data_IF_938174793425
#
_entry.id   IF_938174793425
#
_cell.length_a   1.000
_cell.length_b   1.000
_cell.length_c   1.000
_cell.angle_alpha   90.00
_cell.angle_beta   90.00
_cell.angle_gamma   90.00
#
_symmetry.space_group_name_H-M   'P 1'
#
loop_
_entity.id
_entity.type
_entity.pdbx_description
1 polymer ?
#
# COMPACT_ATOMS: atom_id res chain seq x y z
N UNK A 1 11.30 -40.54 60.86
CA UNK A 1 11.91 -39.90 62.35
C UNK A 1 13.15 -39.16 61.86
N UNK A 2 12.84 -37.76 62.24
CA UNK A 2 13.53 -37.34 63.27
C UNK A 2 14.91 -37.07 63.04
N UNK A 3 15.66 -36.15 63.23
CA UNK A 3 15.73 -34.79 64.50
C UNK A 3 16.33 -33.80 63.03
N UNK A 4 16.04 -32.13 63.01
CA UNK A 4 15.53 -31.57 64.50
C UNK A 4 17.77 -31.25 65.31
N UNK A 5 18.06 -30.16 65.07
CA UNK A 5 17.80 -28.81 64.69
C UNK A 5 19.28 -27.84 64.40
N UNK A 6 19.02 -26.87 64.35
CA UNK A 6 19.65 -25.05 63.90
C UNK A 6 20.89 -24.96 65.54
N UNK A 7 22.00 -24.44 65.59
CA UNK A 7 22.37 -23.51 66.57
C UNK A 7 23.41 -22.70 65.15
N UNK A 8 23.92 -20.99 66.25
CA UNK A 8 23.66 -20.05 66.11
C UNK A 8 24.48 -18.35 66.07
N UNK A 9 23.81 -17.62 65.78
CA UNK A 9 24.97 -16.38 65.96
C UNK A 9 25.90 -16.14 67.02
N UNK A 10 26.71 -14.49 66.44
CA UNK A 10 26.12 -12.89 67.00
C UNK A 10 26.66 -12.71 65.38
N UNK A 11 26.12 -11.37 65.43
CA UNK A 11 25.99 -10.33 65.50
C UNK A 11 26.75 -9.29 66.29
N UNK A 12 27.24 -8.30 65.18
CA UNK A 12 27.53 -6.86 65.84
C UNK A 12 27.77 -6.02 64.98
N UNK A 13 27.33 -4.46 64.84
CA UNK A 13 27.15 -3.68 64.11
C UNK A 13 27.58 -2.14 64.64
N UNK A 14 28.15 -1.41 63.85
CA UNK A 14 28.17 0.43 63.90
C UNK A 14 28.39 0.77 63.10
N UNK A 15 28.18 2.19 62.89
CA UNK A 15 27.93 3.02 61.83
C UNK A 15 28.79 3.98 62.17
N UNK A 16 28.04 5.41 60.97
CA UNK A 16 28.15 7.08 60.89
C UNK A 16 29.88 7.59 60.90
N UNK A 17 30.01 8.65 59.52
CA UNK A 17 30.55 9.91 60.14
C UNK A 17 30.62 10.12 58.48
N UNK A 18 30.38 11.66 58.59
CA UNK A 18 30.38 12.66 57.07
C UNK A 18 30.70 13.78 56.89
N UNK A 19 31.38 14.81 56.42
CA UNK A 19 31.79 15.98 55.94
C UNK A 19 32.57 16.61 55.00
N UNK A 20 32.45 18.07 54.82
CA UNK A 20 32.61 18.32 53.16
C UNK A 20 32.64 19.99 53.20
N UNK A 21 34.10 20.28 52.96
CA UNK A 21 34.77 21.56 52.25
C UNK A 21 35.82 21.46 51.75
N UNK A 22 35.97 22.36 50.25
CA UNK A 22 35.93 23.85 50.34
C UNK A 22 37.33 24.33 50.61
N UNK A 23 38.32 24.75 49.93
CA UNK A 23 38.46 24.76 48.09
C UNK A 23 40.24 24.64 47.95
N UNK A 24 40.51 25.00 46.95
CA UNK A 24 41.02 26.29 46.13
C UNK A 24 41.80 26.04 44.90
N UNK A 25 41.61 27.36 43.66
CA UNK A 25 42.23 27.70 42.68
C UNK A 25 43.46 26.99 42.09
N UNK A 26 43.61 26.65 40.87
CA UNK A 26 44.72 26.24 40.36
C UNK A 26 44.96 26.45 38.15
N UNK A 27 45.10 27.28 38.16
CA UNK A 27 44.82 27.00 36.08
C UNK A 27 45.96 27.29 35.05
N UNK A 28 45.80 26.49 33.77
CA UNK A 28 46.51 26.16 32.60
C UNK A 28 47.79 25.13 32.97
N UNK A 29 47.98 23.92 32.06
CA UNK A 29 47.98 24.71 30.45
C UNK A 29 47.30 23.12 29.48
N UNK A 30 47.30 23.99 28.27
CA UNK A 30 47.02 22.68 27.39
C UNK A 30 48.16 21.57 26.62
N UNK A 31 47.88 20.50 26.18
CA UNK A 31 48.43 19.82 25.38
C UNK A 31 47.62 18.36 25.00
N UNK A 32 48.03 17.98 23.56
CA UNK A 32 48.02 16.11 23.09
C UNK A 32 46.70 15.38 23.99
N UNK A 33 45.85 15.35 22.93
CA UNK A 33 44.81 14.18 22.70
C UNK A 33 46.00 13.26 22.03
N UNK A 34 46.49 12.38 22.93
CA UNK A 34 47.00 11.33 22.39
C UNK A 34 46.33 10.02 22.25
N UNK A 35 45.95 9.31 21.22
CA UNK A 35 44.93 8.20 21.36
C UNK A 35 45.50 7.32 22.15
N UNK A 36 45.21 6.70 23.02
CA UNK A 36 45.31 5.28 23.36
C UNK A 36 44.01 4.79 23.78
N UNK A 37 43.64 3.74 22.93
CA UNK A 37 42.22 3.14 22.97
C UNK A 37 41.43 2.68 23.88
N UNK A 38 40.12 3.18 24.38
CA UNK A 38 39.25 2.00 25.08
C UNK A 38 38.25 1.49 24.41
N UNK A 39 37.54 0.17 25.10
CA UNK A 39 37.08 -0.61 24.44
C UNK A 39 35.88 -0.09 24.27
N UNK A 40 35.17 -0.28 23.21
CA UNK A 40 34.00 0.96 22.34
C UNK A 40 32.78 -0.80 22.22
N UNK A 41 32.15 -0.66 23.41
CA UNK A 41 30.80 -1.98 23.68
C UNK A 41 30.13 -1.54 22.90
N UNK A 42 30.00 -1.85 21.64
CA UNK A 42 28.96 -1.26 20.37
C UNK A 42 27.93 -2.33 21.26
N UNK A 43 26.94 -1.43 21.81
CA UNK A 43 25.53 -2.58 21.85
C UNK A 43 24.88 -1.62 20.62
N UNK A 44 24.88 -3.05 19.68
CA UNK A 44 24.32 -2.58 18.13
C UNK A 44 22.76 -1.77 19.06
N UNK A 45 22.14 -1.09 18.94
CA UNK A 45 21.24 -0.08 18.58
C UNK A 45 20.42 -0.52 17.54
N UNK A 46 19.48 -1.06 17.61
CA UNK A 46 18.61 -1.33 16.35
C UNK A 46 18.20 0.03 15.29
N UNK A 47 18.59 0.21 14.23
CA UNK A 47 18.68 0.74 13.48
C UNK A 47 17.37 1.25 13.42
N UNK A 48 16.83 2.34 13.94
CA UNK A 48 15.82 3.24 14.35
C UNK A 48 15.11 3.43 12.62
N UNK A 49 14.62 2.66 11.34
CA UNK A 49 14.16 3.25 10.35
C UNK A 49 12.93 4.32 10.42
N UNK A 50 13.62 5.50 10.26
CA UNK A 50 13.04 6.30 10.65
C UNK A 50 11.92 7.57 9.24
N UNK A 51 10.78 6.48 9.72
CA UNK A 51 9.75 7.14 8.54
C UNK A 51 9.96 8.33 7.78
N UNK A 52 10.16 8.55 6.48
CA UNK A 52 9.95 9.63 6.06
C UNK A 52 8.96 10.52 6.90
N UNK A 53 9.22 11.99 6.89
CA UNK A 53 8.54 12.67 7.92
C UNK A 53 7.51 12.96 6.27
N UNK A 54 6.48 13.49 7.30
CA UNK A 54 4.99 13.82 5.65
C UNK A 54 6.08 15.23 4.70
N UNK A 55 6.91 16.36 5.17
CA UNK A 55 7.85 17.03 4.75
C UNK A 55 8.43 16.20 3.62
N UNK A 56 9.03 15.05 4.19
CA UNK A 56 10.08 14.59 3.24
C UNK A 56 9.59 13.99 1.54
N UNK A 57 8.59 13.48 2.09
CA UNK A 57 7.98 12.99 0.90
C UNK A 57 7.20 14.28 0.06
N UNK A 58 6.85 15.21 0.39
CA UNK A 58 6.09 16.03 -0.37
C UNK A 58 7.62 17.28 -0.95
N UNK A 59 8.85 16.98 -0.52
CA UNK A 59 9.69 18.07 -0.85
C UNK A 59 10.56 16.86 -1.67
N UNK A 60 10.64 15.45 -1.47
CA UNK A 60 10.97 14.37 -2.77
C UNK A 60 10.18 14.52 -3.91
N UNK A 61 9.05 14.70 -4.10
CA UNK A 61 8.17 14.70 -5.05
C UNK A 61 8.62 16.09 -5.84
N UNK A 62 8.36 16.88 -5.05
CA UNK A 62 8.65 18.48 -5.74
C UNK A 62 9.74 18.73 -5.88
N UNK A 63 10.52 18.35 -5.67
CA UNK A 63 11.91 17.75 -6.14
C UNK A 63 11.95 17.01 -7.29
N UNK A 64 11.67 16.34 -7.37
CA UNK A 64 11.63 15.46 -8.52
C UNK A 64 11.01 15.97 -9.95
N UNK A 65 9.81 16.42 -9.88
CA UNK A 65 8.71 16.66 -10.74
C UNK A 65 8.97 18.50 -10.93
N UNK A 66 9.87 18.69 -10.58
CA UNK A 66 10.00 20.41 -10.48
C UNK A 66 11.80 20.04 -11.48
N UNK A 67 12.38 19.24 -11.67
CA UNK A 67 13.92 18.62 -12.33
C UNK A 67 13.94 17.66 -13.34
N UNK A 68 12.66 16.99 -13.22
CA UNK A 68 12.53 15.92 -13.75
C UNK A 68 11.89 16.15 -15.27
N UNK A 69 13.06 15.91 -16.49
CA UNK A 69 12.13 16.04 -18.16
C UNK A 69 10.96 14.91 -18.37
N UNK A 70 10.98 14.00 -17.67
CA UNK A 70 9.79 12.78 -17.51
C UNK A 70 8.60 13.23 -16.31
N UNK A 71 7.46 12.75 -17.44
CA UNK A 71 6.40 13.25 -16.29
C UNK A 71 4.93 12.15 -16.10
N UNK A 72 4.38 12.23 -15.68
CA UNK A 72 3.16 11.39 -15.59
C UNK A 72 2.50 10.98 -16.66
N UNK A 73 1.90 9.95 -16.99
CA UNK A 73 1.19 8.86 -18.23
C UNK A 73 0.27 10.02 -18.57
N UNK A 74 -0.87 10.47 -17.01
CA UNK A 74 -2.22 11.43 -16.99
C UNK A 74 -1.96 12.32 -16.86
N UNK A 75 -2.39 12.70 -18.17
CA UNK A 75 -2.87 14.20 -18.38
C UNK A 75 -3.05 15.05 -16.89
N UNK A 76 -3.02 16.59 -17.08
CA UNK A 76 -3.33 17.25 -15.68
C UNK A 76 -5.20 17.51 -15.28
N UNK A 77 -5.94 16.86 -16.60
CA UNK A 77 -7.44 16.44 -16.39
C UNK A 77 -7.63 15.19 -15.29
N UNK A 78 -6.92 14.55 -15.68
CA UNK A 78 -6.93 13.38 -15.39
C UNK A 78 -6.58 13.22 -13.91
N UNK A 79 -5.30 13.27 -13.97
CA UNK A 79 -4.71 13.65 -12.67
C UNK A 79 -6.08 14.44 -11.44
N UNK A 80 -6.38 15.40 -12.10
CA UNK A 80 -7.27 16.13 -11.09
C UNK A 80 -8.77 15.96 -10.57
N UNK A 81 -8.92 14.47 -11.59
CA UNK A 81 -10.16 14.11 -10.31
C UNK A 81 -9.42 13.11 -9.50
N UNK A 82 -8.79 12.15 -9.26
CA UNK A 82 -7.88 11.65 -8.13
C UNK A 82 -7.50 12.45 -7.01
N UNK A 83 -6.52 13.78 -7.53
CA UNK A 83 -6.40 14.75 -6.74
C UNK A 83 -7.06 15.51 -5.91
N UNK A 84 -8.64 15.35 -6.55
CA UNK A 84 -9.72 16.43 -5.69
C UNK A 84 -9.97 15.17 -5.01
N UNK A 85 -10.44 14.14 -4.97
CA UNK A 85 -10.72 13.28 -4.07
C UNK A 85 -9.65 13.07 -2.73
N UNK A 86 -8.13 12.66 -3.59
CA UNK A 86 -7.54 12.66 -2.32
C UNK A 86 -7.40 13.74 -1.01
N UNK A 87 -7.02 14.90 -1.78
CA UNK A 87 -6.98 16.19 -0.84
C UNK A 87 -8.39 16.64 -0.34
N UNK A 88 -9.58 15.96 -0.12
CA UNK A 88 -10.61 15.31 0.86
C UNK A 88 -10.61 13.98 1.69
N UNK A 89 -10.41 13.19 1.18
CA UNK A 89 -10.19 12.27 2.02
C UNK A 89 -8.01 11.66 2.72
N UNK A 90 -7.71 12.18 2.43
CA UNK A 90 -6.02 11.69 3.00
C UNK A 90 -5.98 12.12 4.06
N UNK A 91 -5.19 11.91 5.25
CA UNK A 91 -4.67 10.40 4.76
C UNK A 91 -5.68 9.03 4.71
N UNK A 92 -5.54 8.64 3.80
CA UNK A 92 -6.38 7.05 3.49
C UNK A 92 -5.90 6.25 3.36
N UNK A 93 -6.60 5.25 2.80
CA UNK A 93 -5.79 3.88 2.18
C UNK A 93 -6.03 3.85 0.51
N UNK A 94 -4.80 3.91 -0.08
CA UNK A 94 -4.82 4.13 -1.35
C UNK A 94 -4.26 2.78 -2.95
N UNK A 95 -4.93 2.04 -3.19
CA UNK A 95 -4.23 1.48 -3.91
C UNK A 95 -4.16 1.61 -5.09
N UNK A 96 -2.69 0.93 -5.57
CA UNK A 96 -2.47 1.43 -7.40
C UNK A 96 -2.25 0.26 -8.13
N UNK A 97 -2.94 -0.54 -8.92
CA UNK A 97 -2.16 -1.11 -9.97
C UNK A 97 -1.60 -0.37 -10.71
N UNK A 98 -0.28 -0.34 -10.76
CA UNK A 98 0.48 0.21 -11.37
C UNK A 98 1.69 0.56 -10.68
N UNK A 99 3.20 1.04 -11.09
CA UNK A 99 4.24 2.07 -10.32
C UNK A 99 4.77 2.51 -11.41
N UNK A 100 5.67 3.33 -11.31
CA UNK A 100 5.94 4.45 -12.35
C UNK A 100 6.15 5.57 -12.22
N UNK A 101 6.49 6.40 -12.91
CA UNK A 101 6.99 8.13 -12.67
C UNK A 101 5.62 9.08 -12.11
N UNK A 102 4.73 8.35 -11.87
CA UNK A 102 3.61 9.15 -11.28
C UNK A 102 3.38 8.70 -9.49
N UNK A 103 4.23 7.49 -9.12
CA UNK A 103 3.96 7.05 -8.13
C UNK A 103 4.93 7.90 -6.97
N UNK A 104 5.78 8.57 -7.19
CA UNK A 104 5.99 9.42 -6.32
C UNK A 104 4.65 10.26 -5.73
N UNK A 105 4.10 11.11 -6.63
CA UNK A 105 3.07 12.11 -6.83
C UNK A 105 2.02 10.99 -6.47
N UNK A 106 1.48 10.40 -6.21
CA UNK A 106 0.30 9.50 -5.56
C UNK A 106 0.85 9.32 -4.17
N UNK A 107 1.99 8.99 -3.82
CA UNK A 107 2.54 8.98 -2.60
C UNK A 107 2.27 10.47 -1.57
N UNK A 108 2.64 11.65 -2.49
CA UNK A 108 3.06 12.89 -1.78
C UNK A 108 1.21 13.36 -1.71
N UNK A 109 0.28 13.00 -2.53
CA UNK A 109 -1.49 13.56 -2.74
C UNK A 109 -1.81 12.73 -1.61
N UNK A 110 -1.37 11.64 -0.83
CA UNK A 110 -1.74 10.83 0.47
C UNK A 110 -0.53 10.63 1.21
N UNK A 111 0.02 11.86 1.54
CA UNK A 111 0.67 12.05 2.33
C UNK A 111 0.51 11.58 4.04
N UNK A 112 1.52 10.20 4.39
CA UNK A 112 0.72 10.10 6.22
C UNK A 112 -0.28 9.61 6.08
N UNK A 113 -1.17 9.20 4.69
CA UNK A 113 -1.74 7.77 4.57
C UNK A 113 -1.06 6.68 4.08
N UNK A 114 -1.74 5.85 3.70
CA UNK A 114 -0.76 4.31 3.13
C UNK A 114 -1.64 3.90 1.77
N UNK A 115 -0.29 4.37 1.39
CA UNK A 115 -0.12 3.92 -0.42
C UNK A 115 0.42 2.96 -0.98
N UNK A 116 -0.04 2.26 -1.88
CA UNK A 116 0.42 0.82 -2.31
C UNK A 116 0.63 0.63 -3.28
N UNK A 117 0.92 0.30 -4.27
CA UNK A 117 1.84 -0.26 -5.42
C UNK A 117 1.67 -1.77 -6.08
N UNK A 118 1.29 -1.82 -7.05
CA UNK A 118 1.33 -3.67 -7.70
C UNK A 118 1.74 -3.48 -9.13
N UNK A 119 2.93 -4.36 -9.37
CA UNK A 119 3.77 -3.91 -10.85
C UNK A 119 4.29 -5.55 -11.32
N UNK A 120 3.78 -5.70 -12.65
CA UNK A 120 4.12 -6.92 -12.97
C UNK A 120 5.56 -7.19 -13.59
N UNK A 121 5.97 -6.45 -13.71
CA UNK A 121 7.54 -6.25 -14.53
C UNK A 121 8.92 -6.04 -13.61
N UNK A 122 9.47 -7.26 -13.49
CA UNK A 122 10.70 -7.12 -11.89
C UNK A 122 11.32 -6.29 -12.04
N UNK A 123 12.01 -5.59 -13.62
CA UNK A 123 12.97 -4.98 -14.09
C UNK A 123 12.69 -3.45 -13.91
N UNK A 124 11.25 -3.19 -14.38
CA UNK A 124 10.56 -2.03 -14.12
C UNK A 124 10.83 -1.83 -12.21
N UNK A 125 9.85 -3.01 -11.76
CA UNK A 125 9.91 -2.70 -9.94
C UNK A 125 11.26 -2.34 -9.60
N UNK A 126 12.38 -2.84 -9.75
CA UNK A 126 13.46 -2.69 -9.59
C UNK A 126 14.22 -1.35 -10.24
N UNK A 127 13.42 -0.95 -11.38
CA UNK A 127 14.20 0.56 -11.62
C UNK A 127 13.50 2.08 -10.62
N UNK A 128 11.99 1.63 -10.61
CA UNK A 128 11.49 2.53 -10.24
C UNK A 128 11.85 2.29 -8.53
N UNK A 129 11.80 1.52 -7.68
CA UNK A 129 12.29 0.84 -6.31
C UNK A 129 14.18 2.27 -6.01
N UNK A 130 14.85 1.94 -7.09
CA UNK A 130 15.93 2.63 -6.61
C UNK A 130 15.71 4.06 -6.82
N UNK A 131 14.75 4.60 -7.82
CA UNK A 131 14.74 6.20 -8.02
C UNK A 131 13.63 6.34 -7.05
N UNK A 132 13.29 5.90 -6.52
CA UNK A 132 12.07 6.15 -5.90
C UNK A 132 12.42 5.06 -4.09
N UNK A 133 13.13 4.60 -2.68
CA UNK A 133 12.98 3.87 -2.17
C UNK A 133 12.09 3.94 -0.97
N UNK A 134 11.45 4.74 -0.88
CA UNK A 134 10.46 5.78 -0.10
C UNK A 134 8.88 4.50 -0.46
N UNK A 135 8.47 4.11 -1.74
CA UNK A 135 7.08 3.85 -2.21
C UNK A 135 7.29 2.57 -1.85
N UNK A 136 5.87 2.12 -1.04
CA UNK A 136 5.84 0.47 -0.59
C UNK A 136 5.01 -0.14 -2.16
N UNK A 137 5.88 -0.57 -2.63
CA UNK A 137 5.41 -1.59 -3.83
C UNK A 137 5.79 -2.77 -3.45
N UNK A 138 4.55 -4.17 -4.46
CA UNK A 138 4.78 -5.42 -4.75
C UNK A 138 5.28 -5.88 -6.16
N UNK A 139 6.41 -6.40 -6.31
CA UNK A 139 5.87 -7.02 -7.53
C UNK A 139 4.80 -8.65 -7.69
N UNK A 140 4.25 -8.46 -8.67
CA UNK A 140 3.04 -9.10 -8.58
C UNK A 140 2.48 -10.18 -9.85
N UNK A 141 2.04 -11.19 -10.14
CA UNK A 141 1.99 -11.63 -11.34
C UNK A 141 0.32 -11.59 -11.20
N UNK A 142 -0.31 -11.10 -12.73
CA UNK A 142 -1.82 -11.46 -13.19
C UNK A 142 -1.71 -12.47 -14.31
N UNK A 143 -2.37 -13.42 -13.42
CA UNK A 143 -2.34 -14.79 -14.58
C UNK A 143 -3.15 -14.45 -16.25
N UNK A 144 -3.77 -13.50 -16.09
CA UNK A 144 -4.51 -13.61 -18.18
C UNK A 144 -4.03 -12.77 -18.62
N UNK A 145 -4.00 -13.12 -19.77
CA UNK A 145 -3.69 -12.46 -21.57
C UNK A 145 -4.93 -11.75 -21.45
N UNK A 146 -4.41 -10.39 -22.65
CA UNK A 146 -5.34 -9.63 -23.37
C UNK A 146 -5.84 -9.73 -24.35
N UNK A 147 -5.60 -11.18 -24.93
CA UNK A 147 -6.13 -11.89 -25.52
C UNK A 147 -7.03 -12.52 -25.25
N UNK A 148 -6.82 -13.62 -24.02
CA UNK A 148 -8.31 -13.82 -23.86
C UNK A 148 -9.39 -13.06 -23.42
N UNK A 149 -9.26 -11.64 -23.04
CA UNK A 149 -10.50 -11.04 -22.40
C UNK A 149 -12.09 -11.31 -22.93
N UNK A 150 -12.11 -11.60 -24.29
CA UNK A 150 -13.23 -11.67 -24.78
C UNK A 150 -13.66 -12.96 -24.59
N UNK A 151 -13.00 -13.92 -24.29
CA UNK A 151 -13.28 -15.81 -23.48
C UNK A 151 -13.54 -15.64 -22.09
N UNK A 152 -12.70 -14.46 -21.17
CA UNK A 152 -13.30 -14.51 -19.99
C UNK A 152 -14.27 -14.05 -19.51
N UNK A 153 -14.48 -12.89 -20.45
CA UNK A 153 -15.89 -12.12 -20.17
C UNK A 153 -17.44 -12.82 -20.80
N UNK A 154 -16.90 -13.75 -21.75
CA UNK A 154 -18.16 -14.83 -21.88
C UNK A 154 -17.98 -15.84 -21.29
N UNK A 155 -17.29 -16.69 -20.55
CA UNK A 155 -17.53 -17.75 -20.02
C UNK A 155 -17.55 -17.06 -18.48
N UNK A 156 -17.07 -16.37 -17.51
CA UNK A 156 -16.73 -16.24 -15.65
C UNK A 156 -18.34 -16.37 -15.26
N UNK A 157 -19.49 -16.39 -16.38
CA UNK A 157 -20.54 -16.62 -15.69
C UNK A 157 -21.19 -18.26 -15.57
N UNK A 158 -20.42 -18.83 -15.94
CA UNK A 158 -20.27 -20.31 -15.75
C UNK A 158 -19.42 -21.04 -14.39
N UNK A 159 -18.75 -19.97 -14.10
CA UNK A 159 -17.88 -20.98 -12.64
C UNK A 159 -18.34 -19.87 -11.54
N UNK A 160 -19.13 -20.61 -10.49
CA UNK A 160 -19.47 -20.51 -9.51
C UNK A 160 -19.17 -19.71 -8.42
N UNK A 161 -17.50 -19.95 -8.69
CA UNK A 161 -16.74 -18.85 -7.47
C UNK A 161 -16.37 -17.62 -8.06
N UNK A 162 -16.27 -17.47 -9.57
CA UNK A 162 -16.82 -15.92 -9.95
C UNK A 162 -17.57 -15.29 -9.93
N UNK A 163 -18.77 -15.45 -9.12
CA UNK A 163 -20.18 -14.79 -8.79
C UNK A 163 -20.69 -14.85 -7.19
N UNK A 164 -20.88 -13.73 -7.01
CA UNK A 164 -22.01 -13.32 -5.39
C UNK A 164 -22.95 -14.33 -5.58
N UNK A 165 -22.67 -14.95 -4.63
CA UNK A 165 -22.13 -14.86 -2.65
C UNK A 165 -20.47 -15.58 -3.14
N UNK A 166 -20.12 -16.55 -3.73
CA UNK A 166 -19.34 -17.93 -3.48
C UNK A 166 -18.58 -16.94 -3.77
N UNK A 167 -18.19 -15.72 -4.94
CA UNK A 167 -16.79 -14.56 -5.35
C UNK A 167 -15.83 -14.58 -4.37
N UNK A 168 -14.72 -14.97 -4.25
CA UNK A 168 -14.04 -14.58 -3.32
C UNK A 168 -12.01 -14.11 -4.34
N UNK A 169 -11.55 -13.53 -3.18
CA UNK A 169 -10.09 -13.84 -4.16
C UNK A 169 -8.95 -14.38 -3.74
N UNK A 170 -8.49 -14.42 -2.27
CA UNK A 170 -7.24 -15.57 -1.83
C UNK A 170 -7.45 -16.20 -2.07
N UNK A 171 -6.50 -17.09 -3.02
CA UNK A 171 -6.68 -18.68 -2.82
C UNK A 171 -7.56 -19.12 -4.14
N UNK A 172 -8.27 -18.38 -4.72
CA UNK A 172 -9.62 -18.78 -5.47
C UNK A 172 -9.29 -19.37 -7.02
N UNK A 173 -8.59 -20.42 -7.00
CA UNK A 173 -7.93 -20.83 -8.35
C UNK A 173 -9.02 -21.36 -9.47
N UNK A 174 -10.22 -21.25 -9.51
CA UNK A 174 -11.05 -21.50 -10.11
C UNK A 174 -11.93 -20.42 -10.76
N UNK A 175 -12.12 -18.92 -10.29
CA UNK A 175 -12.14 -18.00 -11.27
C UNK A 175 -10.86 -17.57 -11.71
N UNK A 176 -10.66 -17.78 -13.10
CA UNK A 176 -9.58 -17.43 -13.95
C UNK A 176 -9.18 -15.41 -13.85
N UNK A 177 -10.66 -15.06 -13.31
CA UNK A 177 -10.24 -13.47 -13.06
C UNK A 177 -10.13 -13.17 -11.99
N UNK A 178 -9.92 -13.86 -11.14
CA UNK A 178 -9.49 -13.76 -9.28
C UNK A 178 -8.32 -13.38 -9.28
N UNK A 179 -7.55 -12.16 -8.93
CA UNK A 179 -6.32 -12.35 -8.33
C UNK A 179 -5.81 -12.87 -6.90
N UNK A 180 -5.54 -14.40 -7.22
CA UNK A 180 -5.91 -15.01 -5.86
C UNK A 180 -4.33 -15.20 -5.22
N UNK A 181 -3.19 -15.04 -5.72
CA UNK A 181 -2.02 -15.04 -4.99
C UNK A 181 -1.16 -13.64 -4.67
N UNK A 182 -1.99 -12.40 -4.49
CA UNK A 182 -1.76 -11.27 -3.91
C UNK A 182 -0.98 -10.84 -2.50
N UNK A 183 -0.51 -10.42 -2.24
CA UNK A 183 0.37 -10.25 -0.62
C UNK A 183 -0.85 -10.15 0.08
N UNK A 184 -0.44 -10.53 1.35
CA UNK A 184 -1.63 -10.31 1.98
C UNK A 184 -2.56 -9.52 2.97
N UNK A 185 -1.10 -8.33 2.88
CA UNK A 185 -2.08 -6.93 3.08
C UNK A 185 -3.22 -6.61 2.67
N UNK A 186 -3.03 -6.66 0.48
CA UNK A 186 -4.11 -6.34 -0.22
C UNK A 186 -5.39 -6.73 -0.09
N UNK A 187 -5.48 -8.41 0.83
CA UNK A 187 -6.80 -8.88 1.07
C UNK A 187 -7.09 -8.21 2.36
N UNK A 188 -6.60 -7.60 3.24
CA UNK A 188 -7.09 -7.16 4.83
C UNK A 188 -6.98 -6.03 5.07
N UNK A 189 -6.44 -4.82 3.98
CA UNK A 189 -6.46 -3.44 4.12
C UNK A 189 -7.85 -3.10 3.75
N UNK A 190 -8.89 -2.43 4.26
CA UNK A 190 -9.95 -1.82 3.39
C UNK A 190 -9.53 -0.60 2.48
N UNK A 191 -10.08 -0.67 1.46
CA UNK A 191 -9.28 0.61 0.84
C UNK A 191 -9.96 1.52 0.48
N UNK A 192 -9.75 2.73 0.60
CA UNK A 192 -10.59 3.58 0.00
C UNK A 192 -10.87 4.63 -1.13
N UNK A 193 -9.42 4.57 -1.73
CA UNK A 193 -9.23 4.26 -3.20
C UNK A 193 -8.38 3.32 -3.94
N UNK A 194 -8.54 3.44 -5.16
CA UNK A 194 -8.15 2.68 -5.72
C UNK A 194 -8.02 3.21 -7.14
N UNK A 195 -6.86 3.21 -7.83
CA UNK A 195 -6.31 3.42 -9.42
C UNK A 195 -5.93 2.35 -9.68
N UNK A 196 -6.88 2.07 -10.84
CA UNK A 196 -6.40 0.93 -11.96
C UNK A 196 -5.84 1.42 -13.10
N UNK A 197 -4.67 1.34 -13.19
CA UNK A 197 -3.71 1.78 -14.56
C UNK A 197 -2.61 0.81 -15.10
N UNK A 198 -2.68 -0.65 -14.25
CA UNK A 198 -2.15 -1.32 -14.93
C UNK A 198 -2.55 -2.86 -15.13
N UNK A 199 -2.24 -4.32 -15.42
CA UNK A 199 -1.05 -4.36 -16.26
C UNK A 199 -1.14 -3.47 -17.18
N UNK A 200 0.20 -3.06 -17.98
CA UNK A 200 0.19 -2.69 -19.30
C UNK A 200 -0.60 -3.07 -20.43
N UNK A 201 -1.67 -4.32 -20.95
CA UNK A 201 -2.18 -4.46 -21.72
C UNK A 201 -2.50 -3.76 -23.17
N UNK A 202 -1.07 -3.22 -23.65
CA UNK A 202 -0.64 -2.99 -24.82
C UNK A 202 -0.42 -3.97 -25.88
N UNK A 203 -0.79 -5.09 -25.98
CA UNK A 203 -0.19 -6.18 -26.54
C UNK A 203 -0.85 -7.95 -26.79
N UNK A 204 -1.17 -8.80 -27.65
CA UNK A 204 -2.11 -9.69 -27.20
C UNK A 204 -1.59 -10.84 -26.26
N UNK A 205 -0.35 -11.08 -25.97
CA UNK A 205 -0.06 -11.67 -24.62
C UNK A 205 0.79 -10.76 -23.20
N UNK A 206 0.16 -9.67 -22.97
CA UNK A 206 0.54 -8.96 -22.52
C UNK A 206 -0.41 -8.95 -21.31
N UNK A 207 0.14 -9.06 -20.00
CA UNK A 207 -1.53 -9.37 -19.28
C UNK A 207 -2.01 -7.79 -19.28
N UNK A 208 -3.55 -7.66 -18.94
CA UNK A 208 -4.53 -7.31 -19.36
C UNK A 208 -5.20 -6.69 -18.17
N UNK A 209 -6.40 -5.63 -18.25
CA UNK A 209 -6.74 -4.94 -16.98
C UNK A 209 -8.00 -5.98 -16.30
N UNK A 210 -7.98 -6.57 -17.05
CA UNK A 210 -9.65 -7.69 -16.27
C UNK A 210 -9.32 -8.23 -15.15
N UNK A 211 -8.27 -9.01 -14.73
CA UNK A 211 -8.39 -9.53 -13.43
C UNK A 211 -8.02 -8.13 -12.38
N UNK A 212 -7.50 -7.21 -12.46
CA UNK A 212 -7.85 -5.97 -11.79
C UNK A 212 -8.94 -5.46 -11.53
N UNK A 213 -9.51 -5.33 -12.47
CA UNK A 213 -10.85 -4.38 -12.46
C UNK A 213 -12.01 -5.53 -11.83
N UNK A 214 -11.82 -7.11 -12.19
CA UNK A 214 -12.33 -8.12 -11.29
C UNK A 214 -12.15 -7.88 -9.91
N UNK A 215 -11.18 -7.91 -9.51
CA UNK A 215 -10.50 -7.62 -8.21
C UNK A 215 -10.93 -6.73 -7.22
N UNK A 216 -11.03 -5.07 -7.82
CA UNK A 216 -11.49 -4.21 -7.17
C UNK A 216 -13.02 -4.48 -7.26
N UNK A 217 -13.85 -4.57 -8.24
CA UNK A 217 -15.02 -5.17 -8.18
C UNK A 217 -15.66 -5.52 -6.71
N UNK A 218 -14.65 -6.90 -6.51
CA UNK A 218 -14.76 -7.88 -5.01
C UNK A 218 -14.23 -6.93 -3.75
N UNK A 219 -13.18 -6.26 -3.93
CA UNK A 219 -12.99 -5.65 -2.75
C UNK A 219 -13.76 -4.65 -2.42
N UNK A 220 -13.96 -3.34 -2.82
CA UNK A 220 -14.68 -2.66 -2.74
C UNK A 220 -16.11 -3.00 -2.48
N UNK A 221 -16.68 -3.98 -2.43
CA UNK A 221 -18.30 -4.74 -2.50
C UNK A 221 -17.67 -5.35 -1.15
N UNK A 222 -16.52 -5.93 -0.48
CA UNK A 222 -16.70 -6.68 0.45
C UNK A 222 -15.78 -5.95 1.76
N UNK A 223 -15.77 -4.40 1.71
CA UNK A 223 -15.57 -3.32 2.65
C UNK A 223 -16.18 -3.44 3.10
N UNK A 224 -16.34 -3.55 4.91
CA UNK A 224 -17.21 -3.76 5.91
C UNK A 224 -17.48 -2.30 6.87
N UNK A 225 -16.12 -1.10 6.55
CA UNK A 225 -16.42 0.03 7.24
C UNK A 225 -17.55 0.64 6.22
N UNK A 226 -17.87 2.13 6.80
CA UNK A 226 -18.71 2.74 5.76
C UNK A 226 -17.85 3.44 4.81
N UNK A 227 -18.44 4.51 4.15
CA UNK A 227 -18.82 4.96 3.33
C UNK A 227 -18.18 4.03 1.99
N UNK A 228 -17.92 4.74 0.79
CA UNK A 228 -17.71 4.11 -0.70
C UNK A 228 -16.49 3.68 -0.79
N UNK A 229 -15.73 3.02 -1.50
CA UNK A 229 -14.72 2.47 -2.42
C UNK A 229 -14.60 3.73 -3.93
N UNK A 230 -13.34 5.24 -3.55
CA UNK A 230 -13.38 5.83 -5.14
C UNK A 230 -13.03 4.95 -5.85
N UNK A 231 -13.28 4.48 -7.25
CA UNK A 231 -12.37 3.69 -7.58
C UNK A 231 -12.12 4.48 -9.11
N UNK A 232 -10.91 4.46 -9.59
CA UNK A 232 -10.33 4.99 -11.32
C UNK A 232 -9.84 3.92 -12.09
N UNK A 233 -10.05 3.82 -13.06
CA UNK A 233 -9.88 2.74 -13.88
C UNK A 233 -9.42 4.06 -15.27
N UNK A 234 -8.44 3.60 -15.52
CA UNK A 234 -7.52 4.49 -17.17
C UNK A 234 -7.64 3.53 -18.15
N UNK A 235 -6.68 3.78 -18.68
CA UNK A 235 -7.06 3.49 -20.39
C UNK A 235 -8.13 3.23 -21.14
N UNK A 236 -9.44 4.12 -20.92
CA UNK A 236 -11.17 3.65 -20.94
C UNK A 236 -11.11 3.70 -22.38
N UNK A 237 -10.21 4.18 -23.32
CA UNK A 237 -10.51 4.61 -24.55
C UNK A 237 -10.63 3.35 -25.30
N UNK A 238 -10.15 2.23 -24.53
CA UNK A 238 -9.76 0.71 -24.84
C UNK A 238 -11.05 -0.23 -24.45
N UNK A 239 -11.65 -0.72 -25.52
CA UNK A 239 -13.01 -1.88 -25.69
C UNK A 239 -12.90 -2.84 -24.17
N UNK A 240 -11.43 -3.32 -24.06
CA UNK A 240 -11.93 -4.02 -22.97
C UNK A 240 -12.05 -3.59 -21.66
N UNK A 241 -11.02 -2.31 -21.28
CA UNK A 241 -11.36 -1.47 -20.21
C UNK A 241 -12.73 -1.25 -19.87
N UNK A 242 -13.42 -0.58 -20.89
CA UNK A 242 -14.99 -0.51 -21.21
C UNK A 242 -15.90 -1.41 -20.70
N UNK A 243 -15.56 -2.35 -21.19
CA UNK A 243 -16.43 -3.88 -20.90
C UNK A 243 -16.35 -4.60 -19.51
N UNK A 244 -15.03 -4.66 -19.12
CA UNK A 244 -15.41 -5.17 -17.90
C UNK A 244 -15.42 -4.05 -16.75
N UNK A 245 -15.07 -2.92 -17.10
CA UNK A 245 -15.82 -1.63 -16.29
C UNK A 245 -17.26 -1.62 -16.32
N UNK A 246 -18.17 -1.87 -16.88
CA UNK A 246 -19.34 -2.21 -17.42
C UNK A 246 -20.02 -3.24 -17.23
N UNK A 247 -19.49 -4.30 -16.96
CA UNK A 247 -19.92 -5.53 -16.21
C UNK A 247 -19.22 -5.69 -14.76
N UNK A 248 -18.49 -4.97 -13.75
CA UNK A 248 -17.93 -5.31 -12.45
C UNK A 248 -17.73 -3.78 -11.50
N UNK A 249 -17.64 -2.86 -12.22
CA UNK A 249 -17.58 -1.62 -11.60
C UNK A 249 -19.44 -1.48 -11.59
N UNK A 250 -20.25 -1.05 -12.70
CA UNK A 250 -21.02 -1.36 -13.18
C UNK A 250 -21.82 0.29 -13.53
N UNK A 251 -21.87 1.04 -14.47
CA UNK A 251 -22.40 2.08 -14.69
C UNK A 251 -23.37 3.28 -13.46
N UNK A 252 -24.24 1.97 -13.03
CA UNK A 252 -24.79 2.84 -11.97
C UNK A 252 -24.05 3.47 -10.96
N UNK A 253 -22.74 3.30 -10.91
CA UNK A 253 -21.82 3.93 -10.00
C UNK A 253 -20.55 4.79 -10.40
N UNK A 254 -20.73 4.66 -11.97
CA UNK A 254 -19.75 5.75 -12.44
C UNK A 254 -20.29 7.13 -12.65
N UNK A 255 -19.32 8.29 -11.86
CA UNK A 255 -19.53 9.18 -11.54
C UNK A 255 -19.48 10.24 -12.27
N UNK A 256 -18.00 10.24 -12.19
CA UNK A 256 -17.38 11.14 -13.72
C UNK A 256 -16.29 10.93 -14.76
N UNK A 257 -15.38 11.25 -15.57
CA UNK A 257 -14.48 10.79 -16.56
C UNK A 257 -14.08 11.97 -17.20
N UNK A 258 -13.15 12.13 -17.53
CA UNK A 258 -12.34 13.10 -18.45
C UNK A 258 -11.30 12.53 -19.27
N UNK A 259 -10.78 12.95 -20.58
CA UNK A 259 -9.95 11.69 -21.26
C UNK A 259 -10.25 10.43 -21.48
N UNK A 260 -8.90 9.79 -21.00
CA UNK A 260 -8.93 8.32 -20.53
C UNK A 260 -9.19 7.45 -19.02
N UNK A 261 -9.71 8.58 -18.18
CA UNK A 261 -10.04 8.04 -16.82
C UNK A 261 -11.22 8.24 -16.79
N UNK A 262 -12.26 7.07 -16.07
CA UNK A 262 -13.00 7.13 -15.14
C UNK A 262 -13.05 7.02 -13.76
N UNK A 263 -14.31 7.51 -13.19
CA UNK A 263 -14.01 7.32 -11.73
C UNK A 263 -15.35 6.91 -11.58
N UNK A 264 -15.22 5.65 -10.33
CA UNK A 264 -16.61 5.12 -9.58
C UNK A 264 -16.83 5.32 -8.17
N UNK A 265 -17.86 4.98 -7.88
CA UNK A 265 -17.92 5.41 -6.25
C UNK A 265 -19.25 4.08 -5.81
N UNK A 266 -18.31 2.56 -5.50
CA UNK A 266 -19.04 1.93 -5.25
C UNK A 266 -18.81 1.46 -3.80
N UNK A 267 -20.31 1.54 -3.18
CA UNK A 267 -20.71 0.78 -1.56
C UNK A 267 -20.20 -0.53 -1.39
N UNK A 268 -19.80 -0.72 -0.21
CA UNK A 268 -19.95 -1.94 0.64
C UNK A 268 -21.55 -2.74 0.31
N UNK A 269 -21.50 -3.97 -0.21
CA UNK A 269 -22.27 -4.98 -0.74
C UNK A 269 -23.01 -5.23 0.98
N UNK A 270 -24.23 -4.33 1.85
CA UNK A 270 -24.92 -4.67 3.27
C UNK A 270 -25.55 -5.98 2.92
N UNK A 271 -25.33 -7.11 4.01
CA UNK A 271 -26.17 -8.36 3.93
C UNK A 271 -27.19 -8.30 3.70
N UNK A 272 -27.82 -7.33 4.00
CA UNK A 272 -29.58 -7.20 3.73
C UNK A 272 -29.82 -6.81 2.03
N UNK A 273 -29.28 -6.92 1.32
CA UNK A 273 -29.41 -6.72 0.19
C UNK A 273 -29.74 -7.52 -1.17
N UNK A 274 -30.58 -8.76 -0.30
CA UNK A 274 -31.52 -10.09 -0.60
C UNK A 274 -32.41 -9.72 -1.75
N UNK A 275 -32.62 -10.80 -2.53
CA UNK A 275 -33.91 -10.91 -3.94
C UNK A 275 -33.64 -9.85 -4.86
N UNK A 276 -32.41 -9.20 -5.56
CA UNK A 276 -32.69 -8.81 -6.94
C UNK A 276 -31.26 -8.96 -7.92
N UNK A 277 -30.07 -9.23 -7.33
CA UNK A 277 -28.68 -9.94 -7.91
C UNK A 277 -28.00 -10.71 -8.03
N UNK A 278 -28.98 -12.21 -7.67
CA UNK A 278 -27.97 -13.34 -7.43
C UNK A 278 -27.06 -13.78 -8.65
N UNK A 279 -26.31 -13.87 -8.50
CA UNK A 279 -25.46 -14.23 -9.46
C UNK A 279 -24.80 -13.20 -10.62
N UNK A 280 -25.19 -11.75 -10.23
CA UNK A 280 -24.54 -10.93 -10.90
C UNK A 280 -23.68 -9.40 -9.57
N UNK A 281 -23.08 -9.40 -10.64
CA UNK A 281 -22.06 -7.82 -9.93
C UNK A 281 -23.10 -6.22 -10.50
N UNK A 282 -23.85 -6.59 -11.04
CA UNK A 282 -24.98 -4.95 -11.40
C UNK A 282 -26.10 -5.87 -12.36
#
# INVERSE_FOLDING_TARGET
>A
MGKAAVLNRPVTSCSVAAAAAILFSGALLLSSFVLHGDRSLFCSLPSLQRSPSLADELHSALLHYATSSIVPQQSRSEISISFNILRRRSPCNFLVFGLGHDSPMWSAFNAGGTTVFLEEDPKWFQSVLRESPTLRAYNIRYPTKLSEANDLIRTYRSEPECLPPRAHLKGNKRCRLALADLPDEIYKTEWDLIMIDAPKGYFAEAPGRMGAIYSVALMARARRGEGVTDVFLHDVERNVEKTYAMEFLCKKYLVEGTGRLWHFQIPPTRGNETSSGEGKFC
#
